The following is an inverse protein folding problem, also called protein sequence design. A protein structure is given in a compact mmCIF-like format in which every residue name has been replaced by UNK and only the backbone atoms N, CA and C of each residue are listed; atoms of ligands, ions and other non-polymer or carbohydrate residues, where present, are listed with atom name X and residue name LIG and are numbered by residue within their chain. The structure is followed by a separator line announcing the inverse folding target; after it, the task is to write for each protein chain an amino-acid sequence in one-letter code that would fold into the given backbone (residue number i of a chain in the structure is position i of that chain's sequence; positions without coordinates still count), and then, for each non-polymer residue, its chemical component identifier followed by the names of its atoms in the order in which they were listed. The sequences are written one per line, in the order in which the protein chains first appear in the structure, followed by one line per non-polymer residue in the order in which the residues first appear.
data_IF_968829213449
#
_entry.id   IF_968829213449
#
_cell.length_a   1.000
_cell.length_b   1.000
_cell.length_c   1.000
_cell.angle_alpha   90.00
_cell.angle_beta   90.00
_cell.angle_gamma   90.00
#
_symmetry.space_group_name_H-M   'P 1'
#
loop_
_entity.id
_entity.type
_entity.pdbx_description
1 polymer ?
#
# COMPACT_ATOMS: atom_id res chain seq x y z
N UNK A 1 -4.99 -7.22 4.93
CA UNK A 1 -3.41 -6.86 5.44
C UNK A 1 -3.69 -5.55 6.23
N UNK A 2 -4.50 -3.95 4.98
CA UNK A 2 -5.12 -3.29 4.41
C UNK A 2 -5.73 -2.97 5.98
N UNK A 3 -6.82 -3.51 6.16
CA UNK A 3 -7.87 -3.22 7.90
C UNK A 3 -7.10 -3.26 8.81
N UNK A 4 -6.24 -4.20 9.20
CA UNK A 4 -5.36 -3.89 10.01
C UNK A 4 -4.38 -2.92 10.47
N UNK A 5 -3.90 -2.16 9.21
CA UNK A 5 -2.88 -1.07 9.30
C UNK A 5 -3.77 -0.17 9.34
N UNK A 6 -4.92 0.06 8.93
CA UNK A 6 -5.79 1.33 9.06
C UNK A 6 -6.56 1.39 10.21
N UNK A 7 -6.50 0.83 11.14
CA UNK A 7 -6.99 0.81 12.42
C UNK A 7 -5.75 0.93 13.42
N UNK A 8 -4.59 0.11 13.17
CA UNK A 8 -3.31 0.97 13.88
C UNK A 8 -2.83 2.25 13.70
N UNK A 9 -3.18 3.06 12.45
CA UNK A 9 -2.67 4.67 12.04
C UNK A 9 -3.82 5.02 12.41
N UNK A 10 -5.33 4.78 13.16
CA UNK A 10 -6.52 5.61 13.43
C UNK A 10 -7.25 5.81 12.03
N UNK A 11 -7.17 5.69 10.82
CA UNK A 11 -7.81 5.68 9.74
C UNK A 11 -8.57 5.58 9.49
N UNK A 12 -9.61 5.74 8.89
CA UNK A 12 -11.05 5.05 7.77
C UNK A 12 -9.86 4.48 6.45
N UNK A 13 -10.10 3.84 6.09
CA UNK A 13 -9.66 3.10 4.62
C UNK A 13 -11.03 2.41 4.23
N UNK A 14 -11.19 3.01 3.29
CA UNK A 14 -12.32 1.86 2.16
C UNK A 14 -11.24 1.40 1.19
N UNK A 15 -11.92 -0.10 1.25
CA UNK A 15 -11.61 -0.66 -0.31
C UNK A 15 -12.23 -0.43 -1.57
N UNK A 16 -12.24 0.12 -2.60
CA UNK A 16 -13.16 0.56 -3.21
C UNK A 16 -13.30 -0.77 -4.32
N UNK A 17 -11.97 -0.90 -5.19
CA UNK A 17 -11.89 -2.08 -6.17
C UNK A 17 -10.70 -3.13 -5.85
N UNK A 18 -10.89 -4.21 -6.35
CA UNK A 18 -10.28 -4.87 -6.28
C UNK A 18 -10.34 -6.23 -7.12
N UNK A 19 -10.41 -5.64 -8.29
CA UNK A 19 -10.67 -6.78 -9.69
C UNK A 19 -9.09 -7.25 -9.73
N UNK A 20 -8.97 -8.87 -9.59
CA UNK A 20 -8.07 -9.84 -9.48
C UNK A 20 -7.92 -10.09 -11.24
N UNK A 21 -6.52 -9.67 -12.12
CA UNK A 21 -6.42 -10.26 -13.40
C UNK A 21 -5.28 -11.02 -13.25
N UNK A 22 -6.36 -12.19 -13.69
CA UNK A 22 -5.56 -13.72 -14.17
C UNK A 22 -4.34 -13.72 -12.86
N UNK A 23 -4.58 -13.78 -11.54
CA UNK A 23 -4.66 -14.34 -10.36
C UNK A 23 -2.95 -13.71 -9.96
N UNK A 24 -2.02 -13.41 -11.06
CA UNK A 24 -1.10 -12.80 -10.33
C UNK A 24 -0.74 -11.12 -10.66
N UNK A 25 -2.13 -9.97 -11.05
CA UNK A 25 -2.29 -8.37 -11.16
C UNK A 25 -3.24 -8.55 -10.57
N UNK A 26 -3.55 -6.66 -9.52
CA UNK A 26 -4.80 -6.59 -9.16
C UNK A 26 -4.23 -4.62 -9.17
N UNK A 27 -5.26 -3.98 -9.55
CA UNK A 27 -5.32 -2.92 -8.83
C UNK A 27 -6.12 -2.56 -7.92
N UNK A 28 -5.52 -1.86 -6.88
CA UNK A 28 -5.66 -1.32 -5.40
C UNK A 28 -6.16 -0.04 -5.25
N UNK A 29 -7.17 0.24 -5.12
CA UNK A 29 -7.60 1.86 -4.68
C UNK A 29 -8.32 1.97 -3.38
N UNK A 30 -7.96 3.04 -2.33
CA UNK A 30 -7.94 2.80 -0.99
C UNK A 30 -8.14 4.16 -0.87
N UNK A 31 -8.43 5.20 -1.01
CA UNK A 31 -9.51 6.27 -0.39
C UNK A 31 -9.54 6.11 1.95
N UNK A 32 -8.87 6.71 2.24
CA UNK A 32 -8.16 6.82 3.57
C UNK A 32 -8.38 8.16 4.18
N UNK A 33 -9.54 8.45 5.38
CA UNK A 33 -9.66 9.56 5.83
C UNK A 33 -8.76 9.41 7.21
N UNK A 34 -8.01 10.26 7.45
CA UNK A 34 -7.63 10.65 8.34
C UNK A 34 -8.09 11.32 9.58
N UNK A 35 -7.85 11.53 11.43
CA UNK A 35 -8.72 12.19 12.49
C UNK A 35 -9.01 13.43 11.63
N UNK A 36 -7.71 14.13 10.78
CA UNK A 36 -8.51 15.71 11.11
C UNK A 36 -9.09 16.03 9.88
N UNK A 37 -9.92 14.88 9.35
CA UNK A 37 -11.00 15.07 7.99
C UNK A 37 -10.07 15.25 6.28
N UNK A 38 -8.96 14.80 6.67
CA UNK A 38 -8.22 14.91 5.24
C UNK A 38 -7.93 13.62 5.00
N UNK A 39 -8.74 13.25 3.53
CA UNK A 39 -8.65 12.39 2.61
C UNK A 39 -7.76 12.04 1.83
N UNK A 40 -7.13 11.43 1.92
CA UNK A 40 -6.16 9.98 0.69
C UNK A 40 -6.26 9.34 0.18
N UNK A 41 -5.87 9.64 -1.42
CA UNK A 41 -6.21 8.14 -2.01
C UNK A 41 -4.92 7.98 -2.17
N UNK A 42 -4.99 6.83 -2.52
CA UNK A 42 -3.92 5.21 -2.71
C UNK A 42 -4.53 4.39 -4.39
N UNK A 43 -3.71 4.42 -5.35
CA UNK A 43 -4.66 4.06 -7.18
C UNK A 43 -2.87 3.42 -7.14
N UNK A 44 -3.37 2.29 -6.87
CA UNK A 44 -1.64 1.65 -7.10
C UNK A 44 -2.04 -0.41 -7.94
N UNK A 45 -1.71 -0.35 -8.78
CA UNK A 45 -1.48 -1.71 -9.62
C UNK A 45 -0.09 -2.55 -8.66
N UNK A 46 -0.76 -3.66 -8.48
CA UNK A 46 0.67 -4.45 -7.60
C UNK A 46 0.34 -6.25 -8.61
N UNK A 47 1.36 -6.41 -8.68
CA UNK A 47 1.91 -7.75 -9.60
C UNK A 47 2.27 -8.45 -8.46
N UNK A 48 1.97 -10.00 -8.22
CA UNK A 48 2.12 -10.93 -7.46
C UNK A 48 2.68 -12.54 -7.94
N UNK A 49 4.02 -12.45 -7.98
CA UNK A 49 4.68 -14.31 -8.81
C UNK A 49 4.79 -15.36 -7.33
N UNK A 50 3.81 -16.14 -7.42
CA UNK A 50 4.30 -17.21 -6.25
C UNK A 50 5.39 -18.05 -7.02
N UNK A 51 6.16 -18.63 -6.27
CA UNK A 51 7.32 -20.05 -6.76
C UNK A 51 6.67 -20.88 -5.60
N UNK A 52 6.18 -22.13 -6.13
CA UNK A 52 6.19 -23.07 -5.11
C UNK A 52 7.36 -23.80 -4.36
N UNK A 53 7.04 -24.40 -3.70
CA UNK A 53 8.59 -25.70 -2.74
C UNK A 53 8.97 -26.10 -4.16
N UNK A 54 10.41 -26.55 -3.40
CA UNK A 54 11.09 -27.25 -4.97
C UNK A 54 12.05 -26.07 -6.24
N UNK A 55 11.10 -25.11 -6.47
CA UNK A 55 11.77 -23.88 -7.63
C UNK A 55 12.97 -23.93 -7.39
N UNK A 56 14.37 -24.04 -8.13
CA UNK A 56 15.25 -23.64 -7.67
C UNK A 56 15.78 -22.37 -8.31
N UNK A 57 15.28 -21.15 -8.71
CA UNK A 57 15.44 -19.94 -8.99
C UNK A 57 15.55 -18.85 -7.29
N UNK A 58 15.13 -19.49 -6.15
CA UNK A 58 15.31 -19.42 -4.74
C UNK A 58 16.00 -20.50 -3.65
N UNK A 59 16.51 -21.07 -4.41
CA UNK A 59 17.15 -21.93 -3.36
C UNK A 59 16.20 -23.21 -2.89
N UNK A 60 14.83 -23.76 -3.68
CA UNK A 60 14.27 -24.41 -3.45
C UNK A 60 12.85 -23.81 -2.54
N UNK A 61 13.29 -22.69 -1.66
CA UNK A 61 12.43 -22.37 -0.63
C UNK A 61 10.60 -21.74 -1.48
N UNK A 62 9.30 -21.65 -0.88
CA UNK A 62 8.90 -21.01 -1.53
C UNK A 62 8.61 -19.77 -1.41
N UNK A 63 8.53 -18.74 -2.57
CA UNK A 63 9.15 -17.72 -2.27
C UNK A 63 7.99 -16.85 -3.45
N UNK A 64 7.42 -15.62 -2.80
CA UNK A 64 6.82 -14.33 -3.53
C UNK A 64 7.24 -13.27 -3.77
N UNK A 65 7.15 -12.79 -5.04
CA UNK A 65 7.67 -11.31 -5.35
C UNK A 65 6.55 -10.86 -5.82
N UNK A 66 6.85 -9.46 -4.83
CA UNK A 66 5.55 -8.62 -5.19
C UNK A 66 6.12 -7.59 -5.40
N UNK A 67 5.59 -6.43 -6.83
CA UNK A 67 6.01 -5.51 -7.26
C UNK A 67 4.98 -4.30 -7.23
N UNK A 68 4.53 -3.49 -7.25
CA UNK A 68 3.71 -2.05 -7.60
C UNK A 68 3.93 -1.44 -7.55
N UNK A 69 3.06 -0.51 -8.19
CA UNK A 69 3.45 1.28 -9.09
C UNK A 69 2.11 1.79 -8.96
N UNK A 70 2.11 2.96 -8.84
CA UNK A 70 1.13 4.28 -8.56
C UNK A 70 0.27 3.85 -10.39
N UNK A 71 -0.85 4.08 -10.30
CA UNK A 71 -1.62 4.65 -12.15
C UNK A 71 -1.73 5.88 -11.67
N UNK A 72 -0.49 6.63 -12.85
CA UNK A 72 -0.94 7.77 -12.65
C UNK A 72 -2.51 8.57 -13.25
N UNK A 73 -2.92 7.71 -14.68
CA UNK A 73 -4.15 8.16 -14.88
C UNK A 73 -5.04 6.93 -15.21
N UNK A 74 -6.42 7.28 -14.28
CA UNK A 74 -7.23 6.35 -14.39
C UNK A 74 -8.84 6.73 -14.69
N UNK A 75 -8.92 6.31 -16.09
CA UNK A 75 -9.93 6.83 -17.03
C UNK A 75 -11.41 6.50 -16.30
N UNK A 76 -11.91 5.51 -15.52
CA UNK A 76 -12.75 5.32 -14.67
C UNK A 76 -13.01 5.96 -13.42
N UNK A 77 -11.82 6.71 -12.83
CA UNK A 77 -11.65 7.18 -11.48
C UNK A 77 -10.82 8.18 -11.27
N UNK A 78 -11.04 9.14 -12.10
CA UNK A 78 -9.94 10.67 -12.21
C UNK A 78 -10.11 11.14 -10.87
N UNK A 79 -8.62 11.64 -11.03
CA UNK A 79 -8.20 11.95 -9.34
C UNK A 79 -8.76 13.22 -9.83
N UNK A 80 -9.09 13.94 -8.51
CA UNK A 80 -9.63 14.63 -7.50
C UNK A 80 -8.85 16.22 -6.60
N UNK A 81 -7.66 16.66 -7.34
CA UNK A 81 -7.24 17.03 -6.25
C UNK A 81 -7.61 18.14 -5.25
N UNK A 82 -8.23 18.80 -5.18
CA UNK A 82 -9.66 19.64 -4.84
C UNK A 82 -10.13 18.60 -3.79
N UNK A 83 -10.40 17.64 -3.84
CA UNK A 83 -10.76 17.14 -2.45
C UNK A 83 -10.11 16.03 -1.79
N UNK A 84 -8.64 15.60 -2.31
CA UNK A 84 -8.22 14.34 -2.05
C UNK A 84 -6.60 14.54 -2.17
N UNK A 85 -5.70 14.00 -1.37
CA UNK A 85 -4.20 14.27 -1.89
C UNK A 85 -3.46 13.37 -2.12
N UNK A 86 -3.05 12.65 -2.59
CA UNK A 86 -2.41 11.80 -3.60
C UNK A 86 -1.32 11.17 -3.03
N UNK A 87 -1.90 9.72 -2.54
CA UNK A 87 -0.54 9.18 -2.35
C UNK A 87 0.13 8.06 -3.21
N UNK A 88 0.81 8.33 -3.77
CA UNK A 88 1.67 7.24 -4.90
C UNK A 88 2.95 6.48 -4.28
N UNK A 89 2.64 5.23 -3.97
CA UNK A 89 3.23 4.23 -3.50
C UNK A 89 3.61 3.08 -4.30
N UNK A 90 5.16 3.28 -4.79
CA UNK A 90 5.79 2.58 -5.47
C UNK A 90 6.88 1.33 -5.20
N UNK A 91 6.85 0.01 -5.10
CA UNK A 91 7.69 -0.26 -4.37
C UNK A 91 8.04 -2.29 -4.91
N UNK A 92 9.20 -2.91 -4.19
CA UNK A 92 9.02 -4.19 -4.24
C UNK A 92 9.66 -5.20 -3.30
N UNK A 93 8.39 -6.39 -2.84
CA UNK A 93 8.76 -6.54 -1.83
C UNK A 93 9.06 -8.36 -1.97
N UNK A 94 10.35 -9.09 -1.15
CA UNK A 94 10.43 -10.74 -1.50
C UNK A 94 9.91 -10.74 -0.37
N UNK A 95 9.39 -11.61 -0.37
CA UNK A 95 8.36 -12.47 0.69
C UNK A 95 9.21 -13.49 1.62
N UNK A 96 10.53 -14.43 1.03
CA UNK A 96 10.99 -14.98 1.62
C UNK A 96 12.18 -14.71 2.62
N UNK A 97 12.89 -14.14 2.44
CA UNK A 97 14.14 -13.34 2.91
C UNK A 97 13.33 -11.73 3.52
N UNK A 98 11.94 -11.75 3.44
CA UNK A 98 11.76 -10.31 3.89
C UNK A 98 12.50 -8.99 3.26
N UNK A 99 12.96 -8.97 2.23
CA UNK A 99 13.71 -8.13 1.79
C UNK A 99 12.89 -7.02 0.71
N UNK A 100 13.37 -5.81 1.22
CA UNK A 100 12.19 -4.78 0.81
C UNK A 100 12.46 -3.79 -0.20
N UNK A 101 12.49 -2.90 -0.94
CA UNK A 101 12.64 -1.80 -1.40
C UNK A 101 11.12 -1.06 -1.65
N UNK A 102 11.20 0.11 -1.62
CA UNK A 102 9.89 1.27 -1.79
C UNK A 102 10.20 2.34 -1.52
N UNK A 103 9.31 3.42 -2.95
CA UNK A 103 9.29 4.64 -3.30
C UNK A 103 8.26 5.11 -2.72
N UNK A 104 7.67 6.20 -1.53
CA UNK A 104 6.50 6.59 -1.42
C UNK A 104 6.57 8.12 -1.96
N UNK A 105 5.81 9.05 -2.85
CA UNK A 105 5.69 10.07 -3.04
C UNK A 105 4.32 10.55 -2.78
N UNK A 106 4.32 11.44 -1.96
CA UNK A 106 3.25 12.46 -1.80
C UNK A 106 2.87 13.71 -2.41
N UNK A 107 1.59 13.71 -3.16
CA UNK A 107 1.64 15.10 -4.13
C UNK A 107 0.90 16.41 -3.09
N UNK A 108 1.29 17.18 -3.84
CA UNK A 108 0.77 18.63 -2.66
C UNK A 108 -0.31 18.97 -2.99
N UNK A 109 -1.38 19.47 -1.76
CA UNK A 109 -2.87 19.24 -2.18
C UNK A 109 -3.60 20.77 -2.86
N UNK A 110 -4.15 20.73 -3.69
CA UNK A 110 -5.01 22.16 -4.37
C UNK A 110 -5.41 22.86 -2.99
N UNK A 111 -5.75 22.12 -2.05
CA UNK A 111 -6.31 23.06 -0.66
C UNK A 111 -5.25 23.36 0.25
N UNK A 112 -5.60 24.21 1.58
CA UNK A 112 -5.01 24.57 2.13
C UNK A 112 -4.66 23.18 3.27
N UNK A 113 -4.18 22.81 3.68
CA UNK A 113 -3.68 21.94 4.53
C UNK A 113 -3.07 22.32 5.92
N UNK A 114 -3.42 22.36 7.22
CA UNK A 114 -1.80 23.01 8.10
C UNK A 114 -1.69 22.40 8.43
N UNK A 115 -0.26 23.16 9.01
CA UNK A 115 1.33 22.49 9.14
C UNK A 115 0.82 21.53 10.07
N UNK A 116 0.38 21.47 11.45
CA UNK A 116 0.11 19.97 11.83
C UNK A 116 -0.36 19.00 11.03
N UNK A 117 -0.78 19.18 10.19
CA UNK A 117 -1.81 17.98 8.99
C UNK A 117 -0.93 17.40 8.31
N UNK A 118 -0.33 18.09 7.80
CA UNK A 118 1.02 17.83 6.93
C UNK A 118 2.20 16.88 7.52
N UNK A 119 2.64 17.95 9.24
CA UNK A 119 3.25 16.43 9.62
C UNK A 119 2.84 15.41 10.31
N UNK A 120 1.33 15.21 10.61
CA UNK A 120 0.92 14.09 10.67
C UNK A 120 0.68 13.41 9.66
N UNK A 121 1.08 13.72 8.03
CA UNK A 121 1.03 12.74 6.80
C UNK A 121 1.88 12.53 6.23
N UNK A 122 3.16 13.32 6.93
CA UNK A 122 4.87 12.88 6.54
C UNK A 122 5.07 11.88 7.55
N UNK A 123 4.80 12.15 8.92
CA UNK A 123 4.91 11.08 9.96
C UNK A 123 4.41 10.00 9.97
N UNK A 124 3.15 9.76 9.45
CA UNK A 124 2.14 8.57 8.92
C UNK A 124 3.32 7.68 7.92
N UNK A 125 3.89 8.53 7.16
CA UNK A 125 5.02 7.28 6.15
C UNK A 125 5.50 6.40 6.79
N UNK A 126 6.14 6.83 8.15
CA UNK A 126 7.31 6.03 8.65
C UNK A 126 6.96 4.89 9.44
N UNK A 127 5.53 5.15 10.13
CA UNK A 127 4.48 4.31 10.30
C UNK A 127 4.10 3.30 9.44
N UNK A 128 3.76 3.71 8.60
CA UNK A 128 3.08 2.77 7.56
C UNK A 128 3.60 1.60 6.92
N UNK A 129 5.07 1.75 6.94
CA UNK A 129 6.54 0.71 6.76
C UNK A 129 6.54 -0.08 7.84
N UNK A 130 6.66 0.32 9.15
CA UNK A 130 6.34 -0.61 10.63
C UNK A 130 5.57 -1.65 10.62
N UNK A 131 4.31 -0.75 10.48
CA UNK A 131 3.14 -1.63 10.70
C UNK A 131 2.93 -2.98 9.97
N UNK A 132 2.95 -2.54 8.64
CA UNK A 132 3.09 -3.58 7.39
C UNK A 132 4.04 -4.39 7.89
N UNK A 133 5.68 -4.45 8.61
CA UNK A 133 5.73 -5.99 8.79
C UNK A 133 5.19 -6.37 9.54
N UNK A 134 4.72 -5.73 11.16
CA UNK A 134 4.30 -6.21 12.22
C UNK A 134 3.12 -6.92 12.05
N UNK A 135 1.97 -6.64 10.99
CA UNK A 135 1.09 -7.17 10.32
C UNK A 135 1.60 -8.67 9.89
N UNK A 136 2.20 -8.19 8.44
CA UNK A 136 3.19 -9.58 8.30
C UNK A 136 3.13 -10.63 9.23
N UNK A 137 4.09 -10.26 9.52
CA UNK A 137 4.85 -11.15 10.69
C UNK A 137 4.40 -11.73 11.96
N UNK A 138 3.28 -10.84 11.88
CA UNK A 138 1.57 -11.43 12.75
C UNK A 138 1.32 -12.84 11.64
N UNK A 139 0.63 -12.27 10.82
CA UNK A 139 0.03 -13.12 9.89
C UNK A 139 0.45 -14.68 9.57
N UNK A 140 2.32 -14.02 9.49
CA UNK A 140 3.23 -15.74 9.08
C UNK A 140 3.35 -16.57 10.15
N UNK A 141 3.42 -15.57 11.75
CA UNK A 141 3.58 -16.41 12.44
C UNK A 141 2.38 -17.13 13.96
N UNK A 142 0.93 -16.85 13.01
CA UNK A 142 0.20 -16.33 13.56
C UNK A 142 -0.71 -18.52 12.76
N UNK A 143 0.16 -18.49 11.90
CA UNK A 143 -0.08 -20.15 11.11
C UNK A 143 1.35 -21.24 11.59
N UNK A 144 1.90 -21.11 12.35
CA UNK A 144 2.94 -21.97 12.76
C UNK A 144 2.58 -22.34 14.30
#
# INVERSE_FOLDING_TARGET
MEISISERLGHVAVREDYDMMEGSAYNSRIPATDNNGITTETNTMVFVQFFENGDPRFGGEPCAIVASDSVDEDELYQYQPSKHIRKDISGGVIVVTMRRAGYLKIHAPEFPVSPLAQQELEGGIGDWGNVMIKTMRAVLYASL
#
